data_IF_954271115281
#
_entry.id   IF_954271115281
#
_cell.length_a   1.000
_cell.length_b   1.000
_cell.length_c   1.000
_cell.angle_alpha   90.00
_cell.angle_beta   90.00
_cell.angle_gamma   90.00
#
_symmetry.space_group_name_H-M   'P 1'
#
loop_
_entity.id
_entity.type
_entity.pdbx_description
1 polymer ?
#
# COMPACT_ATOMS: atom_id res chain seq x y z
N UNK A 1 -16.82 21.34 8.48
CA UNK A 1 -16.98 19.96 8.47
C UNK A 1 -16.22 19.19 9.29
N UNK A 2 -16.98 18.59 10.23
CA UNK A 2 -16.17 17.68 11.62
C UNK A 2 -15.96 16.43 10.40
N UNK A 3 -14.96 15.87 10.38
CA UNK A 3 -14.35 14.35 9.71
C UNK A 3 -14.32 13.66 11.22
N UNK A 4 -15.54 12.66 11.73
CA UNK A 4 -15.54 11.83 12.47
C UNK A 4 -16.60 10.40 12.15
N UNK A 5 -15.96 9.50 12.89
CA UNK A 5 -17.39 8.45 12.20
C UNK A 5 -19.02 8.64 12.77
N UNK A 6 -19.21 9.75 13.85
CA UNK A 6 -20.91 10.34 14.16
C UNK A 6 -21.25 10.86 13.35
N UNK A 7 -20.24 11.89 12.76
CA UNK A 7 -20.80 12.62 11.64
C UNK A 7 -21.01 11.54 10.33
N UNK A 8 -20.04 10.76 9.62
CA UNK A 8 -20.24 9.83 8.63
C UNK A 8 -21.31 9.13 9.04
N UNK A 9 -21.44 8.61 9.68
CA UNK A 9 -22.88 7.29 9.88
C UNK A 9 -24.16 8.02 9.70
N UNK A 10 -24.39 9.50 10.31
CA UNK A 10 -25.70 9.99 9.94
C UNK A 10 -25.89 10.52 8.58
N UNK A 11 -24.73 10.90 7.73
CA UNK A 11 -24.86 11.42 6.31
C UNK A 11 -26.03 10.35 5.35
N UNK A 12 -26.68 11.02 4.77
CA UNK A 12 -27.34 10.33 3.30
C UNK A 12 -26.12 9.59 2.67
N UNK A 13 -26.32 9.00 2.10
CA UNK A 13 -25.49 8.23 1.19
C UNK A 13 -25.17 8.79 -0.08
N UNK A 14 -26.02 9.78 -0.87
CA UNK A 14 -26.12 10.65 -1.76
C UNK A 14 -24.71 11.75 -1.35
N UNK A 15 -24.55 11.72 0.02
CA UNK A 15 -23.77 12.92 0.67
C UNK A 15 -21.80 12.44 0.93
N UNK A 16 -21.20 11.11 0.63
CA UNK A 16 -20.15 10.62 0.78
C UNK A 16 -19.50 11.45 0.05
N UNK A 17 -19.90 11.31 -1.67
CA UNK A 17 -18.71 12.12 -2.67
C UNK A 17 -18.09 13.80 -2.35
N UNK A 18 -18.97 14.31 -1.30
CA UNK A 18 -18.62 15.33 -0.77
C UNK A 18 -17.99 15.15 0.39
N UNK A 19 -18.55 14.33 1.66
CA UNK A 19 -17.25 13.99 2.07
C UNK A 19 -15.83 13.52 2.66
N UNK A 20 -15.91 12.85 1.24
CA UNK A 20 -14.87 11.92 0.45
C UNK A 20 -13.72 13.45 0.15
N UNK A 21 -14.47 14.44 -0.57
CA UNK A 21 -13.58 15.40 -1.34
C UNK A 21 -13.26 16.42 -0.39
N UNK A 22 -14.07 17.02 0.44
CA UNK A 22 -13.59 18.07 1.75
C UNK A 22 -12.48 17.22 2.55
N UNK A 23 -12.72 15.94 3.28
CA UNK A 23 -11.64 15.30 3.80
C UNK A 23 -10.42 14.92 2.72
N UNK A 24 -10.49 14.44 1.90
CA UNK A 24 -9.58 14.83 0.54
C UNK A 24 -8.54 15.99 0.64
N UNK A 25 -9.73 17.57 0.42
CA UNK A 25 -8.80 18.68 0.40
C UNK A 25 -8.10 19.17 1.79
N UNK A 26 -8.67 19.25 2.95
CA UNK A 26 -8.31 18.73 4.20
C UNK A 26 -6.85 17.76 4.42
N UNK A 27 -6.64 16.45 3.80
CA UNK A 27 -5.61 15.25 3.60
C UNK A 27 -4.18 16.63 3.11
N UNK A 28 -4.59 17.22 2.20
CA UNK A 28 -3.92 17.33 0.62
C UNK A 28 -3.09 18.79 1.69
N UNK A 29 -3.95 19.51 2.89
CA UNK A 29 -3.48 20.70 3.55
C UNK A 29 -2.15 20.08 4.54
N UNK A 30 -3.26 19.09 5.33
CA UNK A 30 -2.52 18.57 6.35
C UNK A 30 -0.94 18.01 5.87
N UNK A 31 -1.12 17.27 5.06
CA UNK A 31 0.34 16.81 4.56
C UNK A 31 1.45 17.16 4.08
N UNK A 32 0.75 18.26 3.42
CA UNK A 32 1.58 19.43 2.72
C UNK A 32 2.46 20.42 4.23
N UNK A 33 1.40 20.85 4.90
CA UNK A 33 2.25 21.27 6.44
C UNK A 33 3.45 20.14 7.70
N UNK A 34 2.51 18.78 7.47
CA UNK A 34 3.59 17.77 8.21
C UNK A 34 4.16 17.17 7.31
N UNK A 35 4.34 16.64 6.48
CA UNK A 35 5.17 15.76 5.65
C UNK A 35 4.52 14.41 5.83
N UNK A 36 5.28 13.63 4.71
CA UNK A 36 5.08 11.89 4.39
C UNK A 36 4.33 11.67 3.69
N UNK A 37 3.29 10.35 3.80
CA UNK A 37 3.01 9.78 2.68
C UNK A 37 1.69 10.96 1.84
N UNK A 38 1.72 10.77 0.60
CA UNK A 38 1.26 12.05 -0.08
C UNK A 38 0.09 11.04 -1.31
N UNK A 39 0.19 10.55 -2.19
CA UNK A 39 -0.22 10.33 -3.54
C UNK A 39 -1.57 8.81 -2.48
N UNK A 40 -0.67 7.76 -1.77
CA UNK A 40 -1.16 6.95 -1.36
C UNK A 40 -2.82 7.14 -0.89
N UNK A 41 -2.09 7.71 0.30
CA UNK A 41 -3.69 7.96 1.64
C UNK A 41 -4.71 8.68 0.43
N UNK A 42 -4.17 9.45 0.22
CA UNK A 42 -5.40 10.61 -0.64
C UNK A 42 -6.20 9.73 -1.90
N UNK A 43 -5.40 9.23 -2.33
CA UNK A 43 -5.77 7.82 -3.32
C UNK A 43 -7.08 6.96 -2.45
N UNK A 44 -6.51 6.80 -1.20
CA UNK A 44 -7.46 5.35 -0.38
C UNK A 44 -8.64 6.30 -0.03
N UNK A 45 -9.14 7.43 0.15
CA UNK A 45 -9.70 8.41 0.76
C UNK A 45 -11.70 7.42 0.21
N UNK A 46 -11.70 7.18 -0.94
CA UNK A 46 -13.01 6.60 -1.48
C UNK A 46 -13.11 5.39 -0.56
N UNK A 47 -12.65 4.56 -0.69
CA UNK A 47 -12.21 3.56 0.03
C UNK A 47 -12.90 3.84 1.56
N UNK A 48 -11.65 4.81 2.36
CA UNK A 48 -11.38 4.87 3.58
C UNK A 48 -13.32 5.05 4.13
N UNK A 49 -13.69 5.90 3.51
CA UNK A 49 -15.00 6.89 3.98
C UNK A 49 -16.25 5.49 3.36
N UNK A 50 -16.14 4.62 2.48
CA UNK A 50 -16.80 3.48 2.09
C UNK A 50 -17.10 2.62 3.18
N UNK A 51 -15.73 1.79 3.60
CA UNK A 51 -15.66 0.80 4.70
C UNK A 51 -16.27 1.62 5.74
N UNK A 52 -15.63 2.55 6.20
CA UNK A 52 -16.09 3.23 7.83
C UNK A 52 -17.63 3.35 7.89
N UNK A 53 -18.17 4.06 6.47
CA UNK A 53 -19.87 4.04 6.19
C UNK A 53 -20.57 2.82 6.65
N UNK A 54 -20.08 1.79 6.36
CA UNK A 54 -20.69 0.86 6.16
C UNK A 54 -20.70 -0.24 7.09
N UNK A 55 -19.52 -0.69 7.74
CA UNK A 55 -19.16 -1.08 8.75
C UNK A 55 -18.47 -0.66 10.38
N UNK A 56 -18.60 -1.38 11.42
CA UNK A 56 -18.69 -0.57 12.76
C UNK A 56 -17.63 -0.73 13.41
N UNK A 57 -16.75 0.36 13.16
CA UNK A 57 -14.98 -0.33 13.69
C UNK A 57 -15.08 0.23 15.27
N UNK A 58 -14.65 -0.11 16.58
CA UNK A 58 -13.70 -1.21 16.09
C UNK A 58 -14.30 -2.75 16.29
N UNK A 59 -15.67 -3.22 16.20
CA UNK A 59 -16.00 -3.87 16.88
C UNK A 59 -15.83 -5.31 15.36
N UNK A 60 -16.19 -4.09 13.81
CA UNK A 60 -15.50 -5.01 12.90
C UNK A 60 -13.85 -4.40 12.76
N UNK A 61 -12.60 -5.42 12.27
CA UNK A 61 -11.84 -5.48 12.15
C UNK A 61 -11.37 -4.65 10.70
N UNK A 62 -10.47 -3.42 10.92
CA UNK A 62 -9.88 -3.23 9.50
C UNK A 62 -7.59 -3.30 9.49
N UNK A 63 -7.53 -4.08 8.48
CA UNK A 63 -6.53 -4.48 8.47
C UNK A 63 -5.92 -3.51 7.18
N UNK A 64 -5.45 -2.29 7.39
CA UNK A 64 -4.77 -1.50 6.16
C UNK A 64 -3.31 -2.57 5.98
N UNK A 65 -2.67 -2.88 4.74
CA UNK A 65 -1.49 -3.31 4.62
C UNK A 65 -0.60 -2.39 4.01
N UNK A 66 0.95 -2.93 4.58
CA UNK A 66 1.80 -1.68 4.47
C UNK A 66 1.19 -0.51 5.54
N UNK A 67 0.33 0.02 5.30
CA UNK A 67 -0.26 0.99 6.61
C UNK A 67 -0.69 2.27 6.27
N UNK A 68 0.52 2.90 4.86
CA UNK A 68 0.61 4.29 4.44
C UNK A 68 -0.45 4.93 4.02
N UNK A 69 -1.58 3.87 3.61
CA UNK A 69 -2.46 4.71 2.97
C UNK A 69 -3.69 5.05 4.06
N UNK A 70 -3.40 4.85 5.53
CA UNK A 70 -4.66 4.91 6.43
C UNK A 70 -5.03 6.54 6.76
N UNK A 71 -4.45 7.68 6.52
CA UNK A 71 -4.06 9.01 6.97
C UNK A 71 -6.02 9.14 7.22
N UNK A 72 -7.09 8.86 5.96
CA UNK A 72 -8.54 9.19 6.10
C UNK A 72 -9.09 8.51 7.53
N UNK A 73 -8.42 7.13 7.49
CA UNK A 73 -9.07 6.18 8.29
C UNK A 73 -8.34 7.04 10.06
N UNK A 74 -7.04 7.51 10.27
CA UNK A 74 -6.55 8.25 11.25
C UNK A 74 -7.62 9.27 11.33
N UNK A 75 -7.71 10.13 10.80
CA UNK A 75 -8.96 11.47 10.94
C UNK A 75 -10.29 11.22 11.23
N UNK A 76 -10.78 9.98 10.72
CA UNK A 76 -12.40 9.94 11.34
C UNK A 76 -12.60 9.31 12.24
N UNK A 77 -11.43 8.44 12.98
CA UNK A 77 -11.66 7.77 13.90
C UNK A 77 -11.05 8.36 15.03
N UNK A 78 -11.05 9.84 15.27
CA UNK A 78 -10.51 10.64 16.34
C UNK A 78 -9.02 11.23 16.43
N UNK A 79 -8.43 11.18 15.18
CA UNK A 79 -7.20 11.79 15.24
C UNK A 79 -6.81 13.21 14.13
N UNK A 80 -8.25 13.70 14.39
CA UNK A 80 -8.31 15.03 13.26
C UNK A 80 -7.39 16.06 13.86
N UNK A 81 -7.02 16.18 15.18
CA UNK A 81 -6.90 17.26 15.79
C UNK A 81 -5.32 17.32 16.36
N UNK A 82 -4.66 15.76 16.11
CA UNK A 82 -3.46 15.40 16.54
C UNK A 82 -3.02 14.91 15.20
N UNK A 83 -3.14 15.27 14.04
CA UNK A 83 -2.99 15.14 12.83
C UNK A 83 -1.90 15.73 12.31
N UNK A 84 -1.44 16.78 12.34
CA UNK A 84 -0.38 17.81 12.17
C UNK A 84 1.19 16.87 13.34
N UNK A 85 0.75 16.02 13.92
CA UNK A 85 2.10 15.32 14.60
C UNK A 85 2.73 14.10 13.56
N UNK A 86 2.26 14.19 13.27
CA UNK A 86 2.44 12.32 12.18
C UNK A 86 3.65 12.26 11.98
N UNK A 87 4.39 11.01 12.20
CA UNK A 87 5.57 10.98 11.57
C UNK A 87 6.31 11.85 12.63
N UNK A 88 6.25 12.64 13.61
CA UNK A 88 6.81 13.53 14.69
C UNK A 88 7.64 12.55 15.56
N UNK A 89 8.36 12.65 16.09
CA UNK A 89 8.94 12.42 17.83
C UNK A 89 7.77 12.68 18.85
N UNK A 90 7.41 11.40 19.60
CA UNK A 90 6.21 12.06 20.59
C UNK A 90 4.65 12.51 19.63
N UNK A 91 4.57 12.16 18.44
CA UNK A 91 3.53 12.33 17.51
C UNK A 91 3.12 11.09 16.95
N UNK A 92 1.52 11.12 16.35
CA UNK A 92 1.08 9.76 15.97
C UNK A 92 1.83 9.21 14.91
N UNK A 93 1.66 8.02 14.63
CA UNK A 93 2.33 7.07 14.02
C UNK A 93 1.92 7.19 12.43
N UNK A 94 2.90 6.91 11.15
CA UNK A 94 3.01 7.14 9.78
C UNK A 94 1.87 6.13 9.49
N UNK A 95 1.60 4.83 10.18
CA UNK A 95 1.08 3.83 9.92
C UNK A 95 -0.24 3.10 11.60
N UNK A 96 -0.89 2.41 10.90
CA UNK A 96 -1.84 2.02 11.89
C UNK A 96 -1.03 1.29 13.26
N UNK A 97 -1.43 2.16 14.87
CA UNK A 97 -0.74 1.91 15.60
C UNK A 97 -1.30 1.47 16.36
N UNK A 98 -1.87 0.22 17.29
CA UNK A 98 -2.63 -0.52 18.31
C UNK A 98 -2.45 0.14 19.46
N UNK A 99 -1.51 0.92 19.59
CA UNK A 99 -1.05 1.59 21.84
C UNK A 99 -1.91 3.77 21.33
N UNK A 100 -1.87 4.02 19.72
CA UNK A 100 -2.59 4.57 19.76
C UNK A 100 -4.12 4.83 19.46
N UNK A 101 -4.97 4.16 19.05
CA UNK A 101 -6.54 3.70 18.90
C UNK A 101 -6.86 2.32 18.88
N UNK A 102 -8.28 2.34 19.19
CA UNK A 102 -8.25 0.48 18.99
C UNK A 102 -9.39 0.69 17.70
N UNK A 103 -9.14 1.87 16.93
CA UNK A 103 -9.94 1.40 15.57
C UNK A 103 -8.29 0.82 14.46
N UNK A 104 -6.68 0.92 15.40
CA UNK A 104 -5.89 0.46 14.67
C UNK A 104 -5.52 -1.03 15.35
N UNK A 105 -6.44 -2.40 14.82
CA UNK A 105 -6.07 -3.07 15.42
C UNK A 105 -4.94 -4.07 14.94
N UNK A 106 -3.71 -3.80 14.41
CA UNK A 106 -2.70 -4.30 14.06
C UNK A 106 -1.70 -3.13 13.35
N UNK A 107 -0.40 -3.42 13.99
CA UNK A 107 0.63 -2.67 13.28
C UNK A 107 1.23 -3.23 12.41
N UNK A 108 1.07 -2.85 11.13
CA UNK A 108 1.86 -2.78 9.83
C UNK A 108 3.23 -1.87 9.58
N UNK A 109 3.63 -2.30 8.37
CA UNK A 109 4.87 -1.60 7.75
C UNK A 109 5.41 -2.07 7.02
N UNK A 110 5.84 -3.26 6.46
CA UNK A 110 5.88 -4.57 5.35
C UNK A 110 4.65 -4.77 4.91
N UNK A 111 5.04 -4.58 3.63
CA UNK A 111 3.96 -4.83 2.55
C UNK A 111 3.58 -6.36 2.08
N UNK A 112 2.17 -6.72 1.98
CA UNK A 112 1.56 -8.06 1.88
C UNK A 112 1.12 -9.10 3.24
N UNK A 113 1.20 -8.63 4.34
CA UNK A 113 1.01 -9.33 5.49
C UNK A 113 -0.57 -9.35 6.06
N UNK A 114 -1.57 -8.14 5.09
CA UNK A 114 -2.34 -8.08 5.96
C UNK A 114 -3.82 -9.01 5.71
N UNK A 115 -3.47 -10.19 4.64
CA UNK A 115 -4.52 -11.09 4.41
C UNK A 115 -3.87 -12.09 5.66
N UNK A 116 -2.89 -12.52 5.56
CA UNK A 116 -2.20 -13.59 7.02
C UNK A 116 -2.73 -12.74 8.43
N UNK A 117 -2.64 -11.67 8.41
CA UNK A 117 -3.18 -10.92 9.75
C UNK A 117 -4.71 -11.01 10.03
N UNK A 118 -5.36 -10.68 8.51
CA UNK A 118 -6.96 -11.49 8.99
C UNK A 118 -7.31 -12.84 9.04
N UNK A 119 -6.58 -13.71 8.78
CA UNK A 119 -7.02 -14.79 9.27
C UNK A 119 -6.45 -15.76 10.62
N UNK A 120 -5.62 -14.58 11.28
CA UNK A 120 -5.26 -14.46 12.71
C UNK A 120 -5.99 -13.93 13.29
N UNK A 121 -7.10 -12.99 13.09
CA UNK A 121 -8.22 -12.52 13.46
C UNK A 121 -9.41 -13.30 13.39
N UNK A 122 -9.14 -14.10 12.20
CA UNK A 122 -10.50 -14.79 12.24
C UNK A 122 -10.25 -16.49 12.48
N UNK A 123 -9.33 -16.42 13.48
CA UNK A 123 -9.14 -17.99 14.19
C UNK A 123 -10.37 -18.35 14.73
N UNK A 124 -10.94 -17.21 15.70
CA UNK A 124 -11.66 -17.34 16.76
C UNK A 124 -13.63 -17.20 15.56
N UNK A 125 -14.50 -18.02 15.53
CA UNK A 125 -15.57 -17.92 15.37
C UNK A 125 -16.44 -16.47 15.68
N UNK A 126 -16.90 -15.26 14.86
CA UNK A 126 -17.55 -14.24 15.70
C UNK A 126 -18.09 -13.35 14.03
N UNK A 127 -19.44 -12.83 14.90
CA UNK A 127 -20.51 -12.32 13.50
C UNK A 127 -19.66 -11.20 13.03
N UNK A 128 -18.55 -10.37 13.85
CA UNK A 128 -17.53 -9.18 13.36
C UNK A 128 -17.33 -9.58 11.77
N UNK A 129 -16.55 -8.52 10.88
CA UNK A 129 -16.33 -8.52 9.93
C UNK A 129 -14.55 -8.36 10.14
N UNK A 130 -14.08 -9.17 8.73
CA UNK A 130 -12.80 -8.68 9.06
C UNK A 130 -12.67 -8.02 7.31
N UNK A 131 -11.97 -6.71 7.59
CA UNK A 131 -12.01 -5.98 6.11
C UNK A 131 -10.32 -5.56 6.27
N UNK A 132 -9.87 -6.39 4.88
CA UNK A 132 -8.33 -6.09 4.42
C UNK A 132 -8.29 -5.32 3.16
N UNK A 133 -7.66 -4.16 3.59
CA UNK A 133 -7.07 -3.06 2.26
C UNK A 133 -5.68 -3.08 2.40
N UNK A 134 -5.44 -3.89 1.09
CA UNK A 134 -3.96 -4.12 0.63
C UNK A 134 -3.97 -3.70 -1.31
N UNK A 135 -2.88 -2.60 -1.38
CA UNK A 135 -2.56 -2.18 -2.41
C UNK A 135 -2.44 -3.54 -3.57
N UNK A 136 -2.56 -2.91 -4.61
CA UNK A 136 -2.13 -4.17 -6.01
C UNK A 136 -0.81 -4.27 -5.62
N UNK A 137 0.03 -3.46 -5.50
CA UNK A 137 1.99 -4.08 -5.37
C UNK A 137 1.87 -5.72 -4.59
N UNK A 138 1.35 -4.99 -3.03
CA UNK A 138 1.55 -6.01 -1.78
C UNK A 138 0.59 -7.41 -1.89
N UNK A 139 -0.95 -7.24 -2.94
CA UNK A 139 -1.33 -8.12 -3.11
C UNK A 139 -0.53 -9.41 -3.64
N UNK A 140 0.43 -8.64 -5.19
CA UNK A 140 0.58 -10.05 -5.80
C UNK A 140 2.35 -10.49 -4.95
N UNK A 141 2.81 -10.15 -3.59
CA UNK A 141 3.58 -10.42 -2.77
C UNK A 141 3.58 -12.16 -2.26
N UNK A 142 4.58 -12.51 -2.22
CA UNK A 142 4.31 -14.65 -1.43
C UNK A 142 3.61 -14.58 -0.77
N UNK A 143 4.12 -14.03 0.73
CA UNK A 143 3.26 -14.19 1.29
C UNK A 143 1.38 -13.94 1.59
N UNK A 144 1.36 -12.74 0.67
CA UNK A 144 -0.33 -12.48 0.56
C UNK A 144 -0.70 -13.56 -0.76
N UNK A 145 -0.04 -14.47 -1.58
CA UNK A 145 -0.83 -14.98 -2.40
C UNK A 145 -1.16 -16.46 -1.73
N UNK A 146 0.04 -17.08 -0.58
CA UNK A 146 0.15 -17.81 0.09
C UNK A 146 -1.15 -17.72 0.95
N UNK A 147 -1.56 -16.70 1.58
CA UNK A 147 -2.42 -16.68 2.80
C UNK A 147 -4.03 -16.33 2.07
N UNK A 148 -3.35 -15.83 1.06
CA UNK A 148 -5.18 -16.29 -0.30
C UNK A 148 -5.44 -17.75 -0.05
N UNK A 149 -4.40 -18.02 -0.31
CA UNK A 149 -5.07 -19.82 -0.47
C UNK A 149 -5.24 -20.42 0.82
N UNK A 150 -4.81 -19.95 1.88
CA UNK A 150 -5.17 -20.13 3.57
C UNK A 150 -6.23 -19.84 4.24
N UNK A 151 -7.04 -18.45 3.55
CA UNK A 151 -8.06 -17.96 3.42
C UNK A 151 -9.28 -18.95 4.08
N UNK A 152 -9.12 -19.66 3.81
CA UNK A 152 -10.35 -21.12 4.14
C UNK A 152 -10.11 -21.70 6.05
N UNK A 153 -8.99 -20.88 6.08
CA UNK A 153 -8.87 -21.25 7.71
C UNK A 153 -9.67 -20.25 8.76
N UNK A 154 -10.23 -19.18 7.82
CA UNK A 154 -11.01 -18.31 8.64
C UNK A 154 -12.42 -18.54 8.60
N UNK A 155 -12.72 -18.41 10.16
CA UNK A 155 -13.75 -18.78 10.90
C UNK A 155 -14.58 -17.94 11.16
N UNK A 156 -14.37 -16.40 10.55
CA UNK A 156 -15.43 -15.49 10.36
C UNK A 156 -14.78 -14.64 8.78
N UNK A 157 -16.03 -13.87 8.23
CA UNK A 157 -16.39 -13.41 6.66
C UNK A 157 -15.12 -12.71 7.06
N UNK A 158 -14.38 -12.60 5.73
CA UNK A 158 -13.40 -11.74 5.29
C UNK A 158 -13.29 -11.00 4.03
N UNK A 159 -13.72 -9.37 4.28
CA UNK A 159 -13.54 -8.55 2.89
C UNK A 159 -12.35 -8.51 3.02
N UNK A 160 -11.37 -8.88 1.41
CA UNK A 160 -10.07 -8.17 0.51
C UNK A 160 -10.42 -7.92 -0.31
N UNK A 161 -10.06 -5.98 0.10
CA UNK A 161 -10.63 -5.03 -1.21
C UNK A 161 -8.77 -5.01 -1.42
N UNK A 162 -8.65 -5.01 -2.88
CA UNK A 162 -7.73 -4.83 -3.84
C UNK A 162 -7.92 -3.51 -4.03
N UNK A 163 -6.60 -2.32 -3.22
CA UNK A 163 -6.86 -1.05 -4.16
C UNK A 163 -5.30 -0.80 -5.31
N UNK A 164 -6.51 -1.15 -6.62
CA UNK A 164 -5.40 -0.73 -7.61
C UNK A 164 -5.29 0.36 -8.06
N UNK A 165 -4.39 0.96 -8.06
CA UNK A 165 -4.46 1.92 -8.57
C UNK A 165 -3.32 2.24 -10.02
N UNK A 166 -2.33 0.66 -10.20
CA UNK A 166 -1.46 0.41 -10.99
C UNK A 166 -0.04 0.64 -10.81
N UNK A 167 0.37 1.37 -9.10
CA UNK A 167 1.52 1.98 -8.76
C UNK A 167 2.25 1.23 -7.65
N UNK A 168 3.30 0.81 -7.99
CA UNK A 168 4.44 0.56 -6.86
C UNK A 168 5.04 1.98 -6.32
N UNK A 169 6.10 2.50 -5.33
CA UNK A 169 6.91 2.91 -5.18
C UNK A 169 7.81 3.42 -6.80
N UNK A 170 7.95 2.50 -7.38
CA UNK A 170 8.63 2.47 -8.89
C UNK A 170 7.88 2.26 -9.63
N UNK A 171 7.86 2.50 -10.81
CA UNK A 171 7.16 2.38 -12.30
C UNK A 171 7.02 0.47 -12.18
N UNK A 172 5.72 -0.09 -12.04
CA UNK A 172 5.80 -1.04 -11.63
C UNK A 172 5.82 -1.92 -12.43
N UNK A 173 7.31 -3.11 -11.89
CA UNK A 173 7.91 -4.17 -13.10
C UNK A 173 7.60 -5.36 -12.20
N UNK A 174 6.96 -6.45 -13.49
CA UNK A 174 6.87 -7.63 -13.32
C UNK A 174 5.60 -8.53 -12.94
N UNK A 175 5.07 -8.58 -12.09
CA UNK A 175 3.84 -8.83 -11.64
C UNK A 175 2.61 -8.24 -11.93
N UNK A 176 2.85 -6.49 -11.74
CA UNK A 176 1.19 -5.57 -11.46
C UNK A 176 0.91 -5.37 -13.01
N UNK A 177 1.54 -5.30 -14.10
CA UNK A 177 1.63 -5.06 -15.39
C UNK A 177 1.00 -5.88 -15.95
N UNK A 178 0.42 -7.75 -15.16
CA UNK A 178 -0.37 -8.41 -15.94
C UNK A 178 -1.81 -9.04 -14.99
N UNK A 179 -1.66 -8.01 -13.69
CA UNK A 179 -3.03 -8.29 -12.79
C UNK A 179 -4.00 -7.08 -13.62
N UNK A 180 -5.18 -8.12 -13.52
CA UNK A 180 -6.45 -7.14 -14.05
C UNK A 180 -7.37 -8.40 -13.36
N UNK A 181 -8.45 -7.54 -13.40
CA UNK A 181 -9.61 -7.95 -13.10
C UNK A 181 -10.37 -9.91 -12.73
N UNK A 182 -9.72 -10.14 -14.17
CA UNK A 182 -10.24 -11.77 -14.32
C UNK A 182 -8.87 -12.74 -13.72
N UNK A 183 -7.59 -11.88 -13.23
CA UNK A 183 -6.70 -12.48 -12.49
C UNK A 183 -7.18 -12.76 -10.62
N UNK A 184 -7.48 -11.41 -10.81
CA UNK A 184 -7.79 -11.28 -9.28
C UNK A 184 -9.03 -12.34 -9.08
N UNK A 185 -9.92 -12.73 -9.98
CA UNK A 185 -11.51 -13.46 -10.24
C UNK A 185 -10.91 -14.84 -10.23
N UNK A 186 -9.43 -15.10 -10.84
CA UNK A 186 -9.22 -16.70 -11.23
C UNK A 186 -8.52 -17.02 -9.90
N UNK A 187 -8.25 -15.81 -8.78
CA UNK A 187 -7.52 -16.49 -7.82
C UNK A 187 -8.39 -16.46 -6.32
N UNK A 188 -9.45 -15.79 -6.44
CA UNK A 188 -10.67 -16.09 -5.68
C UNK A 188 -10.99 -17.36 -5.91
N UNK A 189 -11.46 -17.26 -6.66
CA UNK A 189 -11.82 -19.15 -7.03
C UNK A 189 -11.07 -20.26 -6.78
N UNK A 190 -9.72 -19.68 -7.21
CA UNK A 190 -8.15 -20.58 -6.49
C UNK A 190 -8.54 -20.89 -4.89
N UNK A 191 -8.98 -19.44 -4.31
CA UNK A 191 -9.15 -19.33 -2.53
C UNK A 191 -10.14 -20.00 -2.39
N UNK A 192 -11.57 -20.38 -2.86
CA UNK A 192 -12.85 -20.99 -2.90
C UNK A 192 -13.22 -19.48 -1.99
N UNK A 193 -13.37 -18.13 -2.62
CA UNK A 193 -13.72 -17.05 -1.74
C UNK A 193 -14.44 -16.48 -3.52
N UNK A 194 -15.40 -15.70 -2.91
CA UNK A 194 -16.20 -14.96 -3.73
C UNK A 194 -15.60 -14.36 -4.34
N UNK A 195 -15.44 -13.99 -5.86
CA UNK A 195 -14.79 -12.72 -6.49
C UNK A 195 -16.60 -11.65 -6.90
N UNK A 196 -16.75 -10.45 -6.23
CA UNK A 196 -17.48 -9.36 -6.24
C UNK A 196 -16.82 -8.20 -7.56
N UNK A 197 -16.29 -8.78 -8.38
CA UNK A 197 -15.89 -8.24 -9.71
C UNK A 197 -14.89 -6.54 -9.51
N UNK A 198 -14.90 -5.46 -10.50
CA UNK A 198 -14.80 -4.90 -10.43
C UNK A 198 -14.83 -3.24 -9.73
N UNK A 199 -14.19 -2.04 -9.55
CA UNK A 199 -15.79 -0.85 -9.02
C UNK A 199 -14.59 0.39 -9.03
N UNK A 200 -15.31 1.50 -9.55
CA UNK A 200 -14.41 2.44 -9.36
C UNK A 200 -14.29 2.96 -7.32
N UNK A 201 -12.99 3.45 -7.09
CA UNK A 201 -13.20 3.45 -5.58
C UNK A 201 -12.72 5.29 -5.44
N UNK A 202 -13.20 6.11 -6.26
CA UNK A 202 -12.88 7.41 -6.14
C UNK A 202 -15.03 7.49 -6.31
N UNK A 203 -15.60 6.44 -6.41
CA UNK A 203 -17.19 7.13 -6.59
C UNK A 203 -17.41 6.43 -5.11
N UNK A 204 -17.50 6.82 -3.71
CA UNK A 204 -17.54 6.35 -2.48
C UNK A 204 -18.99 5.74 -2.35
N UNK A 205 -20.06 6.67 -2.93
CA UNK A 205 -21.26 5.99 -3.25
C UNK A 205 -21.74 5.11 -3.51
N UNK A 206 -21.05 4.41 -4.79
CA UNK A 206 -21.03 3.23 -5.38
C UNK A 206 -20.62 2.63 -4.89
N UNK A 207 -19.36 2.42 -3.85
CA UNK A 207 -18.84 1.39 -3.57
C UNK A 207 -19.07 0.70 -2.08
N UNK A 208 -19.82 2.12 -1.72
CA UNK A 208 -20.96 1.65 -0.20
C UNK A 208 -22.11 0.77 -0.78
N UNK A 209 -22.85 1.28 -1.61
CA UNK A 209 -23.96 0.14 -2.21
C UNK A 209 -23.26 -1.42 -2.45
N UNK A 210 -21.81 -1.59 -2.89
CA UNK A 210 -21.39 -2.54 -3.30
C UNK A 210 -21.19 -3.21 -2.20
N UNK A 211 -20.60 -2.61 -1.13
CA UNK A 211 -20.02 -3.03 -0.06
C UNK A 211 -21.33 -3.15 1.28
N UNK A 212 -22.36 -2.68 0.75
CA UNK A 212 -24.15 -3.71 1.32
C UNK A 212 -24.36 -4.97 0.60
N UNK A 213 -24.37 -4.86 -0.36
CA UNK A 213 -24.08 -6.63 -1.30
C UNK A 213 -23.74 -7.52 -0.43
N UNK A 214 -22.55 -6.92 -0.79
CA UNK A 214 -20.89 -7.89 -0.02
C UNK A 214 -21.45 -8.21 1.74
N UNK A 215 -22.16 -7.33 2.57
CA UNK A 215 -22.61 -7.57 3.91
C UNK A 215 -23.73 -8.28 4.16
N UNK A 216 -24.22 -7.67 3.13
CA UNK A 216 -25.86 -8.73 3.22
C UNK A 216 -25.37 -10.40 2.78
N UNK A 217 -24.29 -10.47 1.89
CA UNK A 217 -24.15 -11.81 1.75
C UNK A 217 -23.25 -13.59 2.83
N UNK A 218 -22.36 -12.13 3.76
CA UNK A 218 -21.61 -13.22 4.79
C UNK A 218 -20.82 -13.96 4.49
N UNK A 219 -20.54 -14.00 2.77
CA UNK A 219 -19.41 -14.41 2.35
C UNK A 219 -17.78 -13.81 2.59
N UNK A 220 -16.63 -14.69 2.66
CA UNK A 220 -15.66 -14.50 2.00
C UNK A 220 -15.27 -13.63 1.06
N UNK A 221 -14.90 -12.66 0.72
CA UNK A 221 -15.33 -11.58 -0.86
C UNK A 221 -13.97 -11.08 -1.09
N UNK A 222 -13.81 -11.67 -2.32
CA UNK A 222 -12.13 -10.45 -2.88
C UNK A 222 -13.06 -9.35 -4.05
N UNK A 223 -12.60 -8.17 -3.51
CA UNK A 223 -13.52 -6.96 -4.42
C UNK A 223 -12.12 -6.36 -5.20
N UNK A 224 -12.25 -6.07 -6.54
CA UNK A 224 -11.70 -5.25 -7.02
C UNK A 224 -11.31 -3.84 -7.18
N UNK A 225 -11.04 -3.14 -6.60
CA UNK A 225 -11.04 -1.66 -6.52
C UNK A 225 -10.36 -0.61 -7.41
N UNK A 226 -10.58 0.22 -8.07
CA UNK A 226 -9.93 0.96 -8.89
C UNK A 226 -9.58 2.08 -8.53
N UNK A 227 -8.43 2.97 -8.42
CA UNK A 227 -8.76 4.00 -7.53
C UNK A 227 -7.21 4.62 -8.39
N UNK A 228 -7.00 6.10 -8.22
CA UNK A 228 -6.12 6.93 -8.69
C UNK A 228 -5.22 7.72 -7.81
N UNK A 229 -4.19 7.04 -7.97
CA UNK A 229 -2.59 7.53 -6.75
C UNK A 229 -2.80 8.89 -6.98
N UNK A 230 -2.81 9.62 -5.22
CA UNK A 230 -2.96 11.53 -5.70
C UNK A 230 -4.44 11.43 -5.88
N UNK A 231 -5.49 10.82 -6.49
CA UNK A 231 -7.05 11.67 -6.83
C UNK A 231 -6.74 13.13 -6.84
N UNK A 232 -7.75 13.83 -7.13
CA UNK A 232 -7.63 15.09 -7.33
C UNK A 232 -6.99 16.31 -7.29
N UNK A 233 -5.50 15.87 -7.06
CA UNK A 233 -4.40 16.24 -7.44
C UNK A 233 -3.65 16.18 -8.83
N UNK A 234 -3.80 16.89 -9.42
CA UNK A 234 -3.27 16.47 -11.02
C UNK A 234 -1.49 16.78 -10.86
N UNK A 235 -1.19 17.58 -10.00
CA UNK A 235 0.06 17.32 -10.07
C UNK A 235 0.96 15.74 -8.92
N UNK A 236 0.52 15.71 -8.12
CA UNK A 236 0.42 14.12 -7.94
C UNK A 236 0.33 12.97 -8.42
N UNK A 237 -1.23 12.94 -9.29
CA UNK A 237 -1.81 11.99 -9.95
C UNK A 237 -1.13 11.72 -11.27
N UNK A 238 -0.39 12.65 -11.93
CA UNK A 238 0.89 12.67 -13.28
C UNK A 238 1.79 12.26 -12.46
N UNK A 239 2.37 12.48 -11.59
CA UNK A 239 4.04 12.08 -10.70
C UNK A 239 3.74 11.54 -9.59
N UNK A 240 3.22 10.08 -9.66
CA UNK A 240 2.88 8.88 -8.24
C UNK A 240 4.04 8.54 -7.53
N UNK A 241 5.42 8.87 -8.26
CA UNK A 241 6.25 8.47 -7.69
C UNK A 241 7.03 9.68 -7.06
N UNK A 242 7.04 10.56 -7.27
CA UNK A 242 7.28 11.99 -7.03
C UNK A 242 6.65 12.29 -5.75
N UNK A 243 5.47 12.13 -5.96
CA UNK A 243 4.13 12.44 -4.29
C UNK A 243 3.96 11.31 -3.60
N UNK A 244 5.13 10.15 -3.76
CA UNK A 244 4.77 9.15 -3.04
C UNK A 244 4.78 9.30 -1.79
N UNK A 245 5.82 10.33 -1.20
CA UNK A 245 5.83 10.97 -0.18
C UNK A 245 6.25 12.52 -0.20
N UNK A 246 5.95 13.22 0.62
CA UNK A 246 6.81 14.80 0.14
C UNK A 246 7.54 15.33 1.33
N UNK A 247 8.55 15.85 1.69
CA UNK A 247 8.68 17.09 2.56
C UNK A 247 7.80 17.42 3.37
N UNK A 248 8.10 17.39 4.47
CA UNK A 248 7.10 18.64 5.00
C UNK A 248 7.58 20.36 4.75
N UNK A 249 6.39 21.07 4.96
CA UNK A 249 7.20 22.70 4.26
C UNK A 249 7.42 23.46 5.08
N UNK A 250 7.41 22.92 6.70
CA UNK A 250 8.25 23.25 7.82
C UNK A 250 9.37 23.26 7.52
N UNK A 251 9.94 21.98 7.13
CA UNK A 251 11.23 21.02 7.12
C UNK A 251 12.27 21.90 5.94
N UNK A 252 12.49 22.91 5.56
CA UNK A 252 13.59 23.65 4.77
C UNK A 252 14.80 23.33 5.06
N UNK A 253 15.28 21.86 4.72
CA UNK A 253 16.90 21.59 5.03
C UNK A 253 17.30 22.38 4.18
N UNK A 254 18.60 23.68 4.93
CA UNK A 254 19.09 24.59 4.50
C UNK A 254 20.66 24.19 3.78
N UNK A 255 20.48 23.31 4.16
CA UNK A 255 22.23 22.57 3.99
C UNK A 255 22.03 21.63 2.52
N UNK A 256 23.00 22.59 2.01
CA UNK A 256 23.29 21.61 0.24
C UNK A 256 24.33 20.32 0.71
N UNK A 257 23.64 19.59 0.30
CA UNK A 257 24.35 18.14 0.57
C UNK A 257 25.22 17.97 -0.62
N UNK A 258 26.31 18.64 -0.83
CA UNK A 258 27.06 18.23 -2.03
C UNK A 258 27.92 16.82 -2.37
N UNK A 259 27.77 16.07 -1.54
CA UNK A 259 28.51 15.02 -1.00
C UNK A 259 27.19 13.90 -1.78
N UNK A 260 28.12 12.72 -2.58
CA UNK A 260 27.11 11.87 -2.89
C UNK A 260 26.93 11.12 -1.60
N UNK A 261 25.35 10.17 -1.76
CA UNK A 261 25.00 9.18 -0.86
C UNK A 261 25.84 8.13 -1.04
N UNK A 262 25.55 7.14 0.07
CA UNK A 262 26.12 5.54 -0.48
C UNK A 262 25.76 4.98 -1.31
N UNK A 263 24.76 4.98 -1.82
CA UNK A 263 24.33 4.33 -2.90
C UNK A 263 24.22 4.53 -4.24
N UNK A 264 24.44 6.13 -4.20
CA UNK A 264 25.01 6.77 -5.32
C UNK A 264 26.41 6.38 -5.50
N UNK A 265 27.26 6.14 -4.73
CA UNK A 265 29.06 5.89 -4.85
C UNK A 265 28.73 4.82 -4.77
N UNK A 266 27.84 3.87 -4.89
CA UNK A 266 28.00 2.15 -5.44
C UNK A 266 27.49 1.92 -6.38
N UNK A 267 26.49 2.55 -7.29
CA UNK A 267 25.65 2.99 -8.39
C UNK A 267 26.74 3.53 -9.58
N UNK A 268 27.93 4.66 -9.13
CA UNK A 268 29.00 4.77 -9.69
C UNK A 268 29.69 3.41 -10.31
N UNK A 269 30.55 2.78 -8.98
CA UNK A 269 30.85 1.36 -8.72
C UNK A 269 30.57 0.79 -10.10
N UNK A 270 29.61 0.15 -9.78
CA UNK A 270 28.81 -0.86 -10.48
C UNK A 270 28.92 -0.52 -12.27
N UNK A 271 28.34 0.63 -12.44
CA UNK A 271 28.74 1.12 -13.80
C UNK A 271 30.15 1.12 -14.35
N UNK A 272 31.02 1.77 -13.24
CA UNK A 272 32.30 0.84 -13.82
C UNK A 272 32.92 -0.05 -13.85
N UNK A 273 32.46 -1.33 -13.13
CA UNK A 273 32.81 -2.96 -13.66
C UNK A 273 31.77 -3.23 -14.50
N UNK A 274 30.93 -2.53 -14.38
CA UNK A 274 30.32 -3.25 -15.63
C UNK A 274 30.61 -3.36 -17.20
N UNK A 275 31.80 -2.25 -17.34
CA UNK A 275 32.48 -2.29 -19.06
C UNK A 275 33.34 -3.42 -18.75
N UNK A 276 33.48 -4.55 -18.08
CA UNK A 276 34.50 -5.43 -17.98
C UNK A 276 33.80 -6.63 -17.73
N UNK A 277 33.09 -6.52 -16.63
CA UNK A 277 32.34 -7.50 -16.21
C UNK A 277 30.50 -8.11 -16.15
N UNK A 278 30.71 -8.91 -16.79
CA UNK A 278 29.04 -9.33 -16.92
C UNK A 278 28.58 -9.57 -15.74
N UNK A 279 27.65 -8.22 -15.48
CA UNK A 279 26.71 -7.89 -14.04
C UNK A 279 25.67 -8.59 -14.19
N UNK A 280 24.86 -9.02 -12.73
CA UNK A 280 23.30 -9.03 -12.85
C UNK A 280 23.01 -7.99 -11.44
N UNK A 281 22.04 -7.13 -11.55
CA UNK A 281 22.18 -6.00 -11.28
C UNK A 281 20.30 -6.67 -10.46
N UNK A 282 20.10 -6.93 -9.16
CA UNK A 282 18.57 -7.02 -8.64
C UNK A 282 18.06 -6.63 -7.65
N UNK A 283 17.14 -5.98 -7.99
CA UNK A 283 16.39 -5.23 -6.68
C UNK A 283 14.63 -5.69 -6.90
N UNK A 284 14.12 -5.89 -5.07
CA UNK A 284 12.84 -5.63 -4.99
C UNK A 284 12.27 -4.53 -4.58
N UNK A 285 11.96 -4.00 -5.94
CA UNK A 285 11.23 -2.42 -6.45
C UNK A 285 11.33 -1.18 -5.90
N UNK A 286 12.59 -1.06 -5.39
CA UNK A 286 13.26 0.04 -4.73
C UNK A 286 14.80 0.83 -5.27
N UNK A 287 15.09 0.21 -6.57
CA UNK A 287 16.24 0.63 -7.41
C UNK A 287 16.49 2.03 -7.38
N UNK A 288 14.93 2.61 -8.23
CA UNK A 288 15.48 4.27 -8.76
C UNK A 288 15.59 4.65 -7.75
N UNK A 289 14.28 4.58 -6.30
CA UNK A 289 14.42 5.44 -5.70
C UNK A 289 15.51 5.67 -4.26
N UNK A 290 16.42 4.74 -4.71
CA UNK A 290 17.28 4.38 -3.63
C UNK A 290 18.47 5.00 -4.06
N UNK A 291 18.73 5.35 -5.38
CA UNK A 291 19.39 6.26 -5.79
C UNK A 291 19.87 5.37 -6.81
N UNK A 292 19.84 4.41 -7.42
CA UNK A 292 20.22 3.43 -8.51
C UNK A 292 20.46 3.52 -10.12
N UNK A 293 19.83 5.09 -10.29
CA UNK A 293 19.03 4.81 -11.77
C UNK A 293 20.32 5.11 -12.65
N UNK A 294 21.19 5.24 -12.09
CA UNK A 294 22.29 5.12 -13.21
C UNK A 294 22.80 3.78 -13.67
N UNK A 295 22.49 2.94 -12.78
CA UNK A 295 22.86 1.91 -13.16
C UNK A 295 21.27 1.02 -13.80
N UNK A 296 20.03 1.29 -13.13
CA UNK A 296 19.10 0.79 -14.32
C UNK A 296 18.96 0.61 -15.86
N UNK A 297 19.67 2.41 -15.63
CA UNK A 297 19.69 2.72 -17.48
C UNK A 297 20.96 2.08 -18.07
N UNK A 298 21.71 1.62 -17.60
CA UNK A 298 23.14 1.05 -18.02
C UNK A 298 22.84 -0.23 -19.16
N UNK A 299 22.61 -0.24 -20.11
CA UNK A 299 22.47 -1.35 -21.51
C UNK A 299 23.43 -2.39 -20.91
N UNK A 300 24.90 -2.10 -20.24
CA UNK A 300 26.11 -3.06 -20.03
C UNK A 300 25.48 -3.44 -19.03
N UNK A 301 24.84 -3.19 -17.76
CA UNK A 301 24.34 -4.28 -16.60
C UNK A 301 22.48 -5.10 -17.16
N UNK A 302 23.11 -6.11 -16.47
CA UNK A 302 21.54 -7.00 -17.09
C UNK A 302 20.82 -6.67 -15.23
N UNK A 303 19.36 -5.92 -15.73
CA UNK A 303 18.55 -5.27 -14.39
C UNK A 303 17.49 -6.18 -14.02
N UNK A 304 17.42 -6.44 -12.96
CA UNK A 304 15.95 -7.21 -12.85
C UNK A 304 15.07 -6.85 -11.72
N UNK A 305 14.39 -6.51 -11.84
CA UNK A 305 13.52 -5.48 -10.53
C UNK A 305 12.28 -6.58 -10.09
N UNK A 306 12.13 -7.46 -9.08
CA UNK A 306 11.31 -8.41 -8.91
C UNK A 306 9.89 -7.97 -8.17
N UNK A 307 9.92 -6.65 -7.71
CA UNK A 307 8.80 -5.54 -7.05
C UNK A 307 9.07 -6.20 -5.59
N UNK A 308 7.93 -6.68 -5.01
CA UNK A 308 7.68 -6.85 -3.64
C UNK A 308 7.91 -8.53 -3.49
N UNK A 309 8.95 -8.73 -4.20
CA UNK A 309 8.91 -10.15 -3.85
C UNK A 309 10.76 -10.93 -3.49
N UNK A 310 10.89 -10.48 -2.57
CA UNK A 310 12.70 -10.37 -1.75
C UNK A 310 12.80 -11.47 -1.59
N UNK A 311 12.07 -12.38 -1.56
CA UNK A 311 12.59 -13.90 -1.16
C UNK A 311 12.59 -14.37 -2.98
N UNK A 312 11.95 -14.40 -4.07
CA UNK A 312 11.95 -14.70 -4.84
C UNK A 312 13.46 -13.99 -5.67
N UNK A 313 13.29 -12.86 -5.30
CA UNK A 313 14.64 -12.35 -5.98
C UNK A 313 16.24 -12.87 -5.15
N UNK A 314 16.43 -13.05 -4.14
CA UNK A 314 17.08 -13.70 -3.63
C UNK A 314 17.72 -15.14 -4.16
N UNK A 315 16.10 -16.24 -4.26
CA UNK A 315 16.32 -17.16 -4.85
C UNK A 315 17.03 -16.81 -6.49
N UNK A 316 16.21 -16.21 -7.05
CA UNK A 316 16.38 -16.00 -8.54
C UNK A 316 18.18 -15.53 -8.54
N UNK A 317 18.68 -14.52 -7.92
CA UNK A 317 20.40 -13.98 -7.83
C UNK A 317 21.14 -15.06 -7.91
N UNK A 318 20.38 -16.16 -6.22
CA UNK A 318 21.71 -17.13 -6.37
C UNK A 318 21.86 -18.16 -7.29
N UNK A 319 20.65 -18.48 -8.10
CA UNK A 319 20.97 -19.27 -9.16
C UNK A 319 21.53 -18.67 -10.55
N UNK A 320 21.80 -17.07 -10.47
CA UNK A 320 22.04 -16.70 -11.55
C UNK A 320 23.74 -16.26 -10.88
N UNK A 321 24.42 -16.59 -10.08
CA UNK A 321 25.81 -16.55 -9.60
C UNK A 321 26.46 -16.99 -10.88
N UNK A 322 25.81 -18.55 -11.54
CA UNK A 322 26.50 -19.20 -12.16
C UNK A 322 26.81 -18.52 -13.61
N UNK A 323 26.07 -18.25 -14.06
CA UNK A 323 26.12 -16.93 -15.16
C UNK A 323 26.41 -15.72 -15.26
N UNK A 324 27.19 -15.05 -14.23
CA UNK A 324 27.39 -13.91 -14.03
C UNK A 324 28.84 -13.54 -13.18
N UNK A 325 29.93 -12.59 -14.09
CA UNK A 325 30.49 -12.26 -13.05
C UNK A 325 30.83 -11.90 -11.65
N UNK A 326 29.60 -11.05 -11.46
CA UNK A 326 29.01 -10.27 -10.22
C UNK A 326 27.51 -10.44 -10.50
N UNK A 327 26.88 -10.92 -9.75
CA UNK A 327 25.39 -10.63 -9.40
C UNK A 327 25.47 -9.48 -8.09
N UNK A 328 24.73 -8.31 -8.17
CA UNK A 328 24.48 -7.83 -7.11
C UNK A 328 23.07 -7.73 -6.59
N UNK A 329 21.97 -7.76 -4.88
CA UNK A 329 21.21 -7.37 -4.48
C UNK A 329 21.14 -6.50 -3.89
N UNK A 330 20.19 -5.16 -4.42
CA UNK A 330 19.25 -4.18 -3.14
C UNK A 330 18.25 -4.57 -2.86
N UNK A 331 18.94 -4.36 -1.66
CA UNK A 331 17.85 -4.63 -0.50
C UNK A 331 17.97 -3.63 0.67
N UNK A 332 16.60 -3.00 1.35
CA UNK A 332 17.01 -2.22 2.46
C UNK A 332 17.20 -3.44 3.65
N UNK A 333 17.90 -2.89 5.04
CA UNK A 333 18.34 -3.86 6.26
C UNK A 333 16.85 -4.51 6.56
N UNK A 334 16.26 -3.49 7.03
CA UNK A 334 14.42 -4.07 7.50
C UNK A 334 13.91 -5.17 6.30
N UNK A 335 14.28 -4.94 5.01
CA UNK A 335 13.62 -6.09 4.18
C UNK A 335 14.22 -7.28 4.08
N UNK A 336 15.44 -7.31 4.47
CA UNK A 336 16.36 -8.02 4.24
C UNK A 336 15.80 -9.88 5.72
N UNK A 337 14.75 -8.96 6.28
CA UNK A 337 14.60 -9.67 7.68
C UNK A 337 13.28 -10.43 7.30
N UNK A 338 12.56 -10.82 5.89
CA UNK A 338 12.18 -11.52 5.52
C UNK A 338 12.88 -13.09 4.81
N UNK A 339 13.83 -12.91 4.66
CA UNK A 339 14.99 -13.85 4.00
C UNK A 339 16.22 -14.19 5.05
#
# INVERSE_FOLDING_TARGET
>A
MQFNLNTLKKLPQIDLVNFAKNLRDYLKLAIKSSGGHYASPIGAVGITVAIHYIFDSPDDIFVFDTGHQCYAHKIITGRHDTFESIRKANGISGFPEPSESNHDHFRVGHAGTAIAIAIGFSITPSDHWVIVIIGDSAFANGVSLESLLLIHKANRPVIIIVNDNGHSISDAVSSLKTMNSKRYEALAVAADIHFSGSIDGNEPDELANKLIGIKKSRKSTLLHVRTIKGYSDEIASLNPFKYHAIPSAKLKSTFPTTKKNSQEILSDFLVNVAQQMKILFVSAGMAETAGFNSVTKNTNINYLDVGIAEHSGFTIAAAACRDFDLTFIHIYSTFLQRE
#
